data_IF_074354214076
#
_entry.id   IF_074354214076
#
_cell.length_a   1.000
_cell.length_b   1.000
_cell.length_c   1.000
_cell.angle_alpha   90.00
_cell.angle_beta   90.00
_cell.angle_gamma   90.00
#
_symmetry.space_group_name_H-M   'P 1'
#
loop_
_entity.id
_entity.type
_entity.pdbx_description
1 polymer ?
#
# COMPACT_ATOMS: atom_id res chain seq x y z
N UNK A 1 79.87 -37.91 -3.16
CA UNK A 1 79.96 -37.51 -3.84
C UNK A 1 78.75 -37.03 -4.35
N UNK A 2 78.45 -35.40 -3.79
CA UNK A 2 77.63 -34.32 -4.63
C UNK A 2 77.62 -33.23 -3.66
N UNK A 3 78.49 -32.58 -3.85
CA UNK A 3 78.43 -30.94 -5.26
C UNK A 3 77.50 -29.75 -4.40
N UNK A 4 78.74 -28.78 -4.31
CA UNK A 4 78.87 -27.57 -4.02
C UNK A 4 77.63 -26.91 -5.12
N UNK A 5 77.10 -26.42 -4.57
CA UNK A 5 76.70 -24.69 -5.04
C UNK A 5 76.00 -23.82 -4.55
N UNK A 6 76.21 -22.97 -3.96
CA UNK A 6 76.06 -21.46 -3.56
C UNK A 6 75.31 -20.68 -4.91
N UNK A 7 74.08 -19.77 -4.20
CA UNK A 7 73.87 -18.32 -4.71
C UNK A 7 72.80 -18.00 -3.65
N UNK A 8 73.32 -16.48 -3.24
CA UNK A 8 72.61 -15.41 -2.46
C UNK A 8 71.26 -14.66 -3.25
N UNK A 9 70.40 -14.69 -3.02
CA UNK A 9 69.29 -13.14 -2.22
C UNK A 9 68.71 -12.97 -3.44
N UNK A 10 67.35 -11.92 -3.60
CA UNK A 10 66.91 -11.14 -2.15
C UNK A 10 65.59 -11.39 -2.05
N UNK A 11 65.42 -10.95 -1.01
CA UNK A 11 64.02 -10.48 -0.26
C UNK A 11 63.22 -9.85 -1.05
N UNK A 12 62.31 -9.80 -1.72
CA UNK A 12 61.38 -9.01 -2.46
C UNK A 12 60.09 -8.48 -1.22
N UNK A 13 60.39 -7.42 -1.16
CA UNK A 13 59.25 -6.92 -0.12
C UNK A 13 57.85 -5.85 -0.63
N UNK A 14 57.01 -6.45 -0.37
CA UNK A 14 55.59 -5.36 -0.49
C UNK A 14 55.35 -4.75 -1.93
N UNK A 15 53.90 -4.82 -2.43
CA UNK A 15 53.34 -3.94 -2.45
C UNK A 15 52.09 -4.61 -3.08
N UNK A 16 51.55 -5.06 -1.97
CA UNK A 16 49.96 -4.63 -1.20
C UNK A 16 49.32 -3.80 -1.90
N UNK A 17 49.15 -3.33 -3.08
CA UNK A 17 48.25 -2.32 -3.49
C UNK A 17 46.89 -2.79 -3.41
N UNK A 18 46.38 -2.40 -1.79
CA UNK A 18 44.67 -2.34 -1.80
C UNK A 18 44.29 -1.35 -2.57
N UNK A 19 43.49 -1.64 -3.71
CA UNK A 19 42.52 -0.93 -4.42
C UNK A 19 41.26 -1.33 -3.99
N UNK A 20 41.79 0.39 -2.95
CA UNK A 20 40.41 0.88 -2.43
C UNK A 20 39.30 1.07 -3.31
N UNK A 21 38.53 0.47 -4.02
CA UNK A 21 37.68 0.63 -4.91
C UNK A 21 36.89 1.80 -4.39
N UNK A 22 36.82 2.89 -5.01
CA UNK A 22 35.87 3.52 -4.38
C UNK A 22 34.58 3.74 -4.95
N UNK A 23 33.77 2.07 -4.75
CA UNK A 23 32.92 1.59 -5.59
C UNK A 23 31.99 1.50 -4.89
N UNK A 24 30.72 1.58 -3.97
CA UNK A 24 29.66 1.45 -2.91
C UNK A 24 29.19 2.70 -2.26
N UNK A 25 29.47 4.18 -2.72
CA UNK A 25 28.85 5.36 -1.62
C UNK A 25 28.10 6.15 -2.90
N UNK A 26 27.10 5.41 -3.69
CA UNK A 26 26.10 6.45 -4.58
C UNK A 26 24.72 5.71 -4.93
N UNK A 27 24.25 5.37 -3.92
CA UNK A 27 22.91 4.94 -3.47
C UNK A 27 21.65 5.19 -2.59
N UNK A 28 22.44 5.76 -1.74
CA UNK A 28 21.56 6.29 -0.71
C UNK A 28 20.46 7.30 -0.54
N UNK A 29 21.20 8.25 -2.01
CA UNK A 29 20.44 10.06 -1.52
C UNK A 29 18.46 9.84 -1.96
N UNK A 30 18.38 8.30 -2.76
CA UNK A 30 16.90 8.81 -3.04
C UNK A 30 15.86 7.30 -2.11
N UNK A 31 16.26 6.31 -1.19
CA UNK A 31 15.71 6.10 -0.32
C UNK A 31 14.68 6.79 0.79
N UNK A 32 13.37 5.93 0.58
CA UNK A 32 12.49 7.00 1.33
C UNK A 32 12.11 5.51 2.42
N UNK A 33 11.97 5.75 3.42
CA UNK A 33 11.38 4.85 4.65
C UNK A 33 10.42 5.27 5.22
N UNK A 34 8.93 4.50 5.36
CA UNK A 34 7.58 5.19 5.64
C UNK A 34 7.56 3.97 6.45
N UNK A 35 6.47 4.18 7.83
CA UNK A 35 6.47 3.32 8.89
C UNK A 35 4.53 3.28 8.19
N UNK A 36 3.96 2.16 8.17
CA UNK A 36 2.92 2.13 7.83
C UNK A 36 2.06 1.70 9.07
N UNK A 37 1.08 3.04 8.96
CA UNK A 37 0.25 3.32 10.42
C UNK A 37 -1.25 2.24 10.42
N UNK A 38 -1.05 1.62 11.39
CA UNK A 38 -2.55 0.22 11.88
C UNK A 38 -1.91 -0.73 12.40
N UNK A 39 -2.52 -1.85 12.35
CA UNK A 39 -2.53 -2.72 12.69
C UNK A 39 -1.90 -3.76 12.24
N UNK A 40 -1.63 -4.88 12.86
CA UNK A 40 -0.85 -6.71 11.89
C UNK A 40 -1.72 -7.11 10.57
N UNK A 41 -3.25 -6.63 10.70
CA UNK A 41 -4.53 -6.95 10.24
C UNK A 41 -4.98 -6.34 8.98
N UNK A 42 -4.44 -4.53 8.92
CA UNK A 42 -4.24 -3.35 7.96
C UNK A 42 -3.61 -2.08 8.44
N UNK A 43 -3.18 -1.60 7.41
CA UNK A 43 -2.07 -0.78 8.00
C UNK A 43 -2.25 0.27 6.50
N UNK A 44 -1.64 1.83 6.46
CA UNK A 44 -1.59 2.40 5.46
C UNK A 44 -0.38 3.62 5.67
N UNK A 45 0.10 3.08 4.34
CA UNK A 45 1.47 4.08 4.69
C UNK A 45 1.42 5.27 3.28
N UNK A 46 1.72 6.38 3.58
CA UNK A 46 1.73 7.83 3.33
C UNK A 46 2.72 8.33 2.69
N UNK A 47 2.87 8.79 1.37
CA UNK A 47 4.71 8.84 0.52
C UNK A 47 3.60 9.89 0.01
N UNK A 48 5.09 11.17 0.41
CA UNK A 48 5.08 12.53 -0.30
C UNK A 48 5.59 12.03 -1.89
N UNK A 49 4.06 12.34 -3.21
CA UNK A 49 4.39 12.29 -4.25
C UNK A 49 5.57 13.45 -4.92
N UNK A 50 5.37 14.83 -4.41
CA UNK A 50 6.14 16.14 -4.63
C UNK A 50 7.54 15.74 -4.56
N UNK A 51 8.36 16.87 -5.30
CA UNK A 51 9.66 17.19 -5.45
C UNK A 51 9.88 16.33 -6.96
N UNK A 52 9.44 15.93 -7.85
CA UNK A 52 10.46 15.32 -8.96
C UNK A 52 11.30 13.84 -8.45
N UNK A 53 10.37 12.83 -8.23
CA UNK A 53 10.89 11.55 -7.52
C UNK A 53 11.03 10.99 -8.95
N UNK A 54 12.25 11.12 -9.47
CA UNK A 54 12.69 10.14 -10.77
C UNK A 54 13.85 9.20 -9.97
N UNK A 55 13.36 7.90 -9.34
CA UNK A 55 13.83 6.50 -8.99
C UNK A 55 13.87 6.40 -8.09
N UNK A 56 12.93 7.27 -7.16
CA UNK A 56 12.70 7.37 -5.16
C UNK A 56 12.44 5.65 -5.48
N UNK A 57 13.33 5.20 -4.43
CA UNK A 57 12.57 3.52 -3.76
C UNK A 57 12.22 4.46 -2.72
N UNK A 58 11.54 3.22 -1.95
CA UNK A 58 10.24 3.77 -1.13
C UNK A 58 9.90 2.32 -0.47
N UNK A 59 10.71 2.23 1.26
CA UNK A 59 10.36 1.46 1.83
C UNK A 59 9.37 1.23 2.45
N UNK A 60 8.48 0.53 3.02
CA UNK A 60 7.18 0.69 3.49
C UNK A 60 7.46 -0.63 5.05
N UNK A 61 7.46 -0.14 6.13
CA UNK A 61 7.67 -1.11 6.96
C UNK A 61 5.91 -1.44 7.69
N UNK A 62 5.73 -2.88 7.58
CA UNK A 62 4.57 -3.07 7.80
C UNK A 62 4.50 -4.04 9.14
N UNK A 63 2.98 -3.34 9.79
CA UNK A 63 3.63 -3.91 11.24
C UNK A 63 3.34 -5.14 11.13
N UNK A 64 3.69 -6.16 12.57
CA UNK A 64 3.46 -7.61 12.63
C UNK A 64 3.51 -8.40 11.61
N UNK A 65 3.04 -9.34 11.34
CA UNK A 65 3.18 -10.41 10.60
C UNK A 65 3.54 -10.33 9.06
N UNK A 66 4.16 -11.13 8.53
CA UNK A 66 4.63 -11.78 6.69
C UNK A 66 3.54 -11.67 6.28
N UNK A 67 2.03 -11.45 6.72
CA UNK A 67 1.30 -11.88 5.69
C UNK A 67 0.38 -10.83 5.07
N UNK A 68 0.79 -9.41 5.42
CA UNK A 68 0.07 -8.39 4.34
C UNK A 68 0.52 -8.33 3.67
N UNK A 69 -0.54 -7.60 2.88
CA UNK A 69 -0.47 -7.72 1.14
C UNK A 69 -1.23 -6.31 0.82
N UNK A 70 -0.39 -5.75 -0.21
CA UNK A 70 -1.05 -4.21 -1.10
C UNK A 70 -2.15 -4.83 -1.73
N UNK A 71 -3.11 -3.50 -0.55
CA UNK A 71 -4.91 -4.12 -1.36
C UNK A 71 -5.01 -3.04 -2.09
N UNK A 72 -4.57 -1.99 -1.68
CA UNK A 72 -4.74 -0.69 -2.77
C UNK A 72 -3.62 0.53 -2.81
N UNK A 73 -3.70 1.39 -4.07
CA UNK A 73 -2.75 2.42 -4.16
C UNK A 73 -3.52 3.68 -4.34
N UNK A 74 -3.57 4.62 -4.18
CA UNK A 74 -4.43 5.89 -4.76
C UNK A 74 -3.48 7.10 -4.19
N UNK A 75 -3.81 7.84 -4.56
CA UNK A 75 -3.24 9.47 -4.80
C UNK A 75 -4.00 10.45 -4.00
N UNK A 76 -3.81 11.69 -3.48
CA UNK A 76 -4.37 12.64 -3.34
C UNK A 76 -3.87 13.99 -3.99
N UNK A 77 -4.15 14.79 -4.17
CA UNK A 77 -5.43 15.08 -5.20
C UNK A 77 -5.72 13.95 -5.93
N UNK A 78 -6.91 13.33 -6.25
CA UNK A 78 -6.78 12.22 -7.21
C UNK A 78 -7.00 12.45 -8.54
N UNK A 79 -6.89 13.67 -8.93
CA UNK A 79 -6.65 13.80 -10.69
C UNK A 79 -4.96 13.98 -10.63
N UNK A 80 -4.07 13.47 -9.94
CA UNK A 80 -2.74 12.99 -10.00
C UNK A 80 -2.70 12.00 -9.97
N UNK A 81 -3.80 10.97 -9.77
CA UNK A 81 -3.44 9.33 -10.89
C UNK A 81 -2.82 9.56 -12.44
N UNK A 82 -1.60 8.76 -12.58
CA UNK A 82 -1.49 8.75 -13.92
C UNK A 82 -0.15 9.63 -13.95
N UNK A 83 0.20 10.48 -12.72
CA UNK A 83 1.09 11.69 -12.97
C UNK A 83 2.62 10.88 -12.36
N UNK A 84 2.61 9.55 -12.15
CA UNK A 84 3.49 8.59 -11.47
C UNK A 84 3.32 6.80 -11.56
N UNK A 85 4.32 6.78 -11.94
CA UNK A 85 4.79 5.18 -12.03
C UNK A 85 5.24 4.21 -10.64
N UNK A 86 4.63 3.12 -10.32
CA UNK A 86 5.09 2.40 -9.50
C UNK A 86 6.11 1.30 -10.20
N UNK A 87 6.99 0.79 -9.91
CA UNK A 87 7.69 -0.08 -10.65
C UNK A 87 8.17 -1.18 -9.52
N UNK A 88 8.96 -2.25 -9.91
CA UNK A 88 9.67 -3.40 -9.21
C UNK A 88 9.29 -3.21 -7.96
N UNK A 89 8.15 -3.49 -7.73
CA UNK A 89 6.84 -3.59 -6.02
C UNK A 89 7.58 -5.20 -5.79
N UNK A 90 8.24 -5.40 -4.43
CA UNK A 90 8.39 -6.21 -4.29
C UNK A 90 8.60 -6.47 -2.17
N UNK A 91 8.21 -7.80 -1.62
CA UNK A 91 8.00 -7.91 -0.33
C UNK A 91 9.52 -8.58 -0.40
N UNK A 92 10.13 -8.42 0.85
CA UNK A 92 11.27 -9.06 1.75
C UNK A 92 11.70 -8.77 2.97
N UNK A 93 12.48 -9.39 3.69
CA UNK A 93 12.77 -9.30 5.20
C UNK A 93 11.14 -10.50 5.70
N UNK A 94 11.39 -11.71 4.98
CA UNK A 94 9.78 -12.39 5.42
C UNK A 94 8.32 -11.80 4.91
N UNK A 95 8.29 -10.65 4.59
CA UNK A 95 7.19 -10.03 4.25
C UNK A 95 6.83 -8.49 4.83
N UNK A 96 7.27 -8.40 6.38
CA UNK A 96 7.40 -7.23 6.72
C UNK A 96 8.00 -5.79 6.20
N UNK A 97 8.65 -6.44 5.01
CA UNK A 97 9.09 -5.19 4.65
C UNK A 97 8.72 -4.75 2.79
N UNK A 98 8.03 -4.01 2.34
CA UNK A 98 7.55 -3.92 1.02
C UNK A 98 8.22 -2.48 0.47
N UNK A 99 9.18 -3.20 -0.85
CA UNK A 99 10.13 -1.98 -1.25
C UNK A 99 9.40 -1.86 -2.66
N UNK A 100 9.48 -0.77 -3.08
CA UNK A 100 8.89 -0.25 -4.60
C UNK A 100 9.81 1.28 -4.37
N UNK A 101 9.60 1.14 -6.05
CA UNK A 101 10.33 2.31 -7.02
C UNK A 101 8.90 3.57 -7.26
N UNK A 102 9.12 4.71 -7.13
CA UNK A 102 8.49 5.70 -7.71
C UNK A 102 8.91 6.53 -8.83
N UNK A 103 8.50 6.65 -9.69
CA UNK A 103 8.85 7.57 -10.82
C UNK A 103 7.84 9.13 -10.98
N UNK A 104 8.10 10.44 -11.51
CA UNK A 104 6.97 11.08 -11.77
C UNK A 104 7.61 11.26 -13.49
N UNK A 105 5.99 10.86 -14.01
CA UNK A 105 5.69 10.69 -15.08
C UNK A 105 5.15 12.40 -15.95
N UNK A 106 4.70 13.12 -15.20
CA UNK A 106 4.47 14.15 -15.16
C UNK A 106 4.96 14.84 -13.94
N UNK A 107 4.06 16.69 -14.00
CA UNK A 107 4.52 17.57 -13.26
C UNK A 107 3.53 17.22 -11.75
N UNK A 108 3.64 16.69 -10.37
CA UNK A 108 3.10 16.64 -9.87
C UNK A 108 3.52 18.13 -8.92
N UNK A 109 1.71 18.08 -7.97
CA UNK A 109 2.19 19.84 -7.26
C UNK A 109 2.41 19.24 -5.90
N UNK A 110 3.15 20.36 -4.99
CA UNK A 110 3.44 20.12 -3.99
C UNK A 110 2.60 19.78 -2.81
N UNK A 111 2.94 19.06 -2.37
CA UNK A 111 1.56 18.25 -1.07
C UNK A 111 0.98 16.95 -1.41
N UNK A 112 1.14 16.79 -2.74
CA UNK A 112 0.71 15.41 -3.31
C UNK A 112 0.81 13.96 -2.82
N UNK A 113 0.07 12.88 -2.28
CA UNK A 113 0.71 11.97 -1.41
C UNK A 113 0.16 10.74 -2.41
N UNK A 114 0.79 10.02 -2.06
CA UNK A 114 0.48 8.84 -2.56
C UNK A 114 0.40 7.93 -1.30
N UNK A 115 -1.20 6.82 -1.44
CA UNK A 115 -1.32 6.15 0.14
C UNK A 115 -1.48 4.77 -0.78
N UNK A 116 -0.68 3.59 -0.19
CA UNK A 116 -0.75 2.41 -0.02
C UNK A 116 -1.43 1.93 1.34
N UNK A 117 -2.97 0.95 0.90
CA UNK A 117 -3.34 -0.04 2.11
C UNK A 117 -3.02 -1.45 2.00
N UNK A 118 -2.44 -1.68 2.82
CA UNK A 118 -2.16 -3.07 3.16
C UNK A 118 -3.33 -3.86 3.92
N UNK A 119 -3.18 -5.58 3.66
CA UNK A 119 -4.08 -6.14 4.73
C UNK A 119 -4.02 -7.62 3.88
N UNK A 120 -4.49 -8.17 5.46
CA UNK A 120 -4.39 -10.05 5.09
C UNK A 120 -5.25 -10.08 3.73
N UNK A 121 -4.96 -10.92 2.51
CA UNK A 121 -5.36 -10.86 1.41
C UNK A 121 -6.82 -12.15 1.35
N UNK A 122 -6.81 -13.12 2.34
CA UNK A 122 -7.67 -14.17 2.25
C UNK A 122 -8.93 -13.55 3.17
N UNK A 123 -8.50 -12.44 3.71
CA UNK A 123 -9.86 -11.73 4.27
C UNK A 123 -10.25 -10.04 3.81
N UNK A 124 -9.52 -9.94 2.32
CA UNK A 124 -10.31 -8.92 1.92
C UNK A 124 -9.58 -8.64 0.62
N UNK A 125 -10.72 -8.31 -0.28
CA UNK A 125 -10.94 -8.18 -1.59
C UNK A 125 -11.39 -6.56 -2.23
N UNK A 126 -10.02 -5.85 -2.79
CA UNK A 126 -10.15 -4.73 -3.56
C UNK A 126 -11.08 -5.11 -4.82
N UNK A 127 -12.20 -4.30 -4.83
CA UNK A 127 -13.34 -4.58 -5.39
C UNK A 127 -13.13 -2.58 -7.03
N UNK A 128 -12.20 -1.96 -6.31
CA UNK A 128 -11.85 -1.17 -7.22
C UNK A 128 -13.16 0.03 -7.67
N UNK A 129 -13.84 0.72 -8.08
CA UNK A 129 -15.10 1.78 -7.97
C UNK A 129 -16.03 0.99 -8.52
N UNK A 130 -17.44 1.74 -7.94
CA UNK A 130 -18.37 1.91 -8.91
C UNK A 130 -18.78 2.86 -9.93
N UNK A 131 -18.85 2.71 -11.18
CA UNK A 131 -19.40 4.21 -12.56
C UNK A 131 -20.55 5.12 -11.76
N UNK A 132 -20.19 5.55 -10.45
CA UNK A 132 -21.49 6.32 -9.90
C UNK A 132 -20.72 7.24 -8.61
N UNK A 133 -19.53 7.95 -8.61
CA UNK A 133 -19.21 8.31 -7.61
C UNK A 133 -18.79 7.69 -6.30
N UNK A 134 -18.43 6.11 -6.28
CA UNK A 134 -17.77 5.77 -5.15
C UNK A 134 -16.40 5.36 -5.07
N UNK A 135 -15.72 5.00 -4.79
CA UNK A 135 -14.17 4.98 -5.01
C UNK A 135 -13.48 3.75 -3.92
N UNK A 136 -12.46 3.12 -4.14
CA UNK A 136 -11.91 2.64 -3.19
C UNK A 136 -12.56 1.85 -2.10
N UNK A 137 -13.21 0.85 -3.46
CA UNK A 137 -14.34 -0.04 -2.71
C UNK A 137 -13.69 -1.35 -2.28
N UNK A 138 -13.68 -1.66 -1.40
CA UNK A 138 -12.99 -2.90 -0.54
C UNK A 138 -13.87 -3.82 0.43
N UNK A 139 -13.92 -5.20 0.30
CA UNK A 139 -14.45 -5.97 1.58
C UNK A 139 -13.71 -7.12 1.99
N UNK A 140 -14.02 -6.70 3.34
CA UNK A 140 -13.40 -7.48 4.16
C UNK A 140 -13.82 -8.17 5.18
N UNK A 141 -13.12 -9.90 5.60
CA UNK A 141 -14.38 -10.66 6.11
C UNK A 141 -13.64 -10.21 7.70
N UNK A 142 -15.24 -10.48 8.78
CA UNK A 142 -14.56 -9.87 10.03
C UNK A 142 -14.21 -10.79 10.60
N UNK A 143 -14.07 -12.12 10.61
CA UNK A 143 -13.68 -13.70 11.48
C UNK A 143 -14.70 -14.20 12.15
N UNK A 144 -15.66 -13.42 12.18
CA UNK A 144 -17.34 -14.12 12.81
C UNK A 144 -18.37 -14.61 12.04
N UNK A 145 -17.87 -15.27 11.03
CA UNK A 145 -19.32 -15.87 10.48
C UNK A 145 -18.48 -16.18 9.09
N UNK A 146 -20.21 -16.71 8.46
CA UNK A 146 -20.35 -16.97 6.90
C UNK A 146 -19.46 -16.47 5.83
N UNK A 147 -18.24 -17.23 4.79
CA UNK A 147 -17.89 -15.88 4.12
C UNK A 147 -18.34 -15.77 2.69
N UNK A 148 -19.94 -16.52 2.93
CA UNK A 148 -20.81 -16.07 1.89
C UNK A 148 -21.00 -14.90 1.13
N UNK A 149 -20.79 -14.23 2.04
CA UNK A 149 -21.22 -12.78 2.21
C UNK A 149 -19.84 -11.87 1.19
N UNK A 150 -18.61 -12.74 1.14
CA UNK A 150 -17.36 -11.92 0.85
C UNK A 150 -17.32 -11.88 -0.66
N UNK A 151 -17.30 -10.83 -1.30
CA UNK A 151 -17.52 -10.69 -2.53
C UNK A 151 -17.66 -9.71 -2.72
N UNK A 152 -16.85 -9.28 -4.21
CA UNK A 152 -16.86 -8.19 -4.85
C UNK A 152 -18.05 -7.60 -5.43
N UNK A 153 -19.78 -8.18 -5.55
CA UNK A 153 -20.80 -8.36 -6.11
C UNK A 153 -21.20 -7.50 -4.87
N UNK A 154 -21.27 -8.51 -3.95
CA UNK A 154 -21.80 -8.00 -2.75
C UNK A 154 -21.64 -6.59 -2.12
N UNK A 155 -20.45 -6.62 -2.39
CA UNK A 155 -19.14 -5.06 -1.83
C UNK A 155 -20.08 -4.14 -2.44
N UNK A 156 -20.28 -4.46 -4.12
CA UNK A 156 -20.66 -3.42 -4.90
C UNK A 156 -22.72 -3.15 -4.49
N UNK A 157 -23.03 -4.40 -4.31
CA UNK A 157 -24.17 -3.57 -3.71
C UNK A 157 -24.81 -2.94 -2.70
N UNK A 158 -23.51 -3.54 -1.70
CA UNK A 158 -23.61 -2.52 0.15
C UNK A 158 -23.64 -0.85 -0.82
N UNK A 159 -22.66 -0.65 -1.28
CA UNK A 159 -22.00 0.76 -1.59
C UNK A 159 -23.28 1.35 -2.98
N UNK A 160 -23.76 1.01 -3.65
CA UNK A 160 -25.07 1.36 -4.46
C UNK A 160 -26.58 1.55 -3.36
N UNK A 161 -26.54 0.29 -2.70
CA UNK A 161 -27.60 0.70 -1.94
C UNK A 161 -27.53 1.71 -1.07
N UNK A 162 -26.51 2.10 -0.57
CA UNK A 162 -25.69 2.98 0.45
C UNK A 162 -25.93 4.59 -0.26
N UNK A 163 -25.58 5.14 -1.66
CA UNK A 163 -25.40 6.00 -2.51
C UNK A 163 -26.85 6.41 -3.11
N UNK A 164 -28.02 5.28 -3.30
CA UNK A 164 -29.04 5.68 -3.98
C UNK A 164 -30.33 6.17 -2.59
N UNK A 165 -30.18 5.38 -1.34
CA UNK A 165 -30.77 5.92 -0.02
C UNK A 165 -30.28 7.27 0.34
N UNK A 166 -28.57 7.77 0.40
CA UNK A 166 -28.15 8.83 0.96
C UNK A 166 -28.15 9.95 -0.33
N UNK A 167 -28.46 9.31 -1.41
CA UNK A 167 -29.01 10.52 -2.73
C UNK A 167 -30.75 10.66 -2.20
N UNK A 168 -31.42 9.92 -1.67
CA UNK A 168 -33.12 10.67 -1.79
C UNK A 168 -33.32 10.65 -0.07
N UNK A 169 -31.90 11.29 0.70
CA UNK A 169 -32.44 11.42 2.05
C UNK A 169 -33.22 10.61 2.74
N UNK A 170 -32.41 9.47 2.54
CA UNK A 170 -33.28 8.11 3.61
C UNK A 170 -32.05 7.52 4.48
N UNK A 171 -32.71 7.04 5.35
CA UNK A 171 -31.54 6.74 6.80
C UNK A 171 -30.54 5.18 5.78
N UNK A 172 -29.21 5.71 6.03
CA UNK A 172 -28.16 5.10 5.73
C UNK A 172 -27.27 4.33 6.35
N UNK A 173 -27.72 4.40 8.15
CA UNK A 173 -27.31 3.67 9.28
C UNK A 173 -27.53 2.34 8.99
N UNK A 174 -28.41 1.79 8.75
CA UNK A 174 -28.41 0.04 8.47
C UNK A 174 -29.55 -0.05 7.56
N UNK A 175 -29.25 -1.29 6.82
CA UNK A 175 -29.88 -1.76 5.70
C UNK A 175 -29.68 -3.27 5.03
N UNK A 176 -30.42 -3.56 3.89
CA UNK A 176 -29.80 -5.14 4.00
C UNK A 176 -29.36 -5.53 2.49
N UNK A 177 -28.36 -5.75 2.02
CA UNK A 177 -27.95 -6.50 0.80
C UNK A 177 -28.13 -7.85 0.58
N UNK A 178 -28.75 -8.11 -0.49
CA UNK A 178 -28.63 -9.83 -0.38
C UNK A 178 -28.61 -10.52 0.43
N UNK A 179 -29.71 -10.12 1.63
CA UNK A 179 -30.08 -10.85 2.56
C UNK A 179 -29.01 -10.53 4.36
N UNK A 180 -28.07 -10.00 3.71
CA UNK A 180 -27.37 -9.72 4.30
C UNK A 180 -27.19 -8.19 5.15
N UNK A 181 -27.44 -8.14 6.55
CA UNK A 181 -28.01 -6.52 7.19
C UNK A 181 -26.01 -6.10 7.63
N UNK A 182 -26.11 -4.50 7.06
CA UNK A 182 -24.92 -3.62 7.18
C UNK A 182 -25.63 -2.68 8.62
N UNK A 183 -24.57 -2.13 9.21
CA UNK A 183 -24.72 -0.90 9.64
C UNK A 183 -23.38 -0.36 9.29
N UNK A 184 -23.91 0.99 8.48
CA UNK A 184 -22.89 1.84 8.14
C UNK A 184 -22.62 3.08 9.44
N UNK A 185 -21.02 3.55 9.21
CA UNK A 185 -20.85 4.31 10.00
C UNK A 185 -20.20 5.46 8.89
N UNK A 186 -19.73 7.08 9.14
CA UNK A 186 -18.68 8.04 8.06
C UNK A 186 -17.42 7.42 8.99
N UNK A 187 -16.51 7.42 8.62
CA UNK A 187 -15.37 7.47 9.47
C UNK A 187 -14.30 8.64 8.76
N UNK A 188 -13.49 9.30 9.15
CA UNK A 188 -12.31 10.50 8.82
C UNK A 188 -11.32 9.88 8.08
N UNK A 189 -11.60 9.20 6.96
CA UNK A 189 -10.54 8.97 6.05
C UNK A 189 -10.82 8.67 5.02
N UNK A 190 -9.97 8.68 3.91
CA UNK A 190 -10.50 8.45 2.38
C UNK A 190 -12.15 7.01 1.72
N UNK A 191 -11.57 6.46 2.71
CA UNK A 191 -12.87 5.49 2.63
C UNK A 191 -13.51 5.91 3.59
N UNK A 192 -14.27 6.93 3.14
CA UNK A 192 -14.93 7.44 4.31
C UNK A 192 -16.50 7.01 4.71
N UNK A 193 -16.99 5.57 4.49
CA UNK A 193 -17.85 4.70 4.88
C UNK A 193 -17.25 3.93 4.79
N UNK A 194 -18.04 3.49 6.24
CA UNK A 194 -17.57 1.82 6.34
C UNK A 194 -18.92 1.11 6.93
N UNK A 195 -19.37 0.20 6.40
CA UNK A 195 -20.55 -0.70 6.35
C UNK A 195 -20.20 -2.60 7.09
N UNK A 196 -20.62 -2.16 8.06
CA UNK A 196 -20.17 -3.63 9.07
C UNK A 196 -21.70 -4.71 9.09
N UNK A 197 -21.48 -6.28 8.82
CA UNK A 197 -22.11 -6.86 9.06
C UNK A 197 -21.57 -7.91 10.38
N UNK A 198 -22.06 -9.21 10.42
CA UNK A 198 -21.14 -10.18 11.02
C UNK A 198 -20.22 -10.56 10.77
N UNK A 199 -20.34 -11.16 9.27
CA UNK A 199 -19.25 -11.67 8.59
C UNK A 199 -18.30 -11.06 7.98
N UNK A 200 -18.57 -9.61 7.65
CA UNK A 200 -18.02 -8.92 6.30
C UNK A 200 -17.97 -7.41 6.88
N UNK A 201 -17.04 -6.75 6.22
CA UNK A 201 -16.50 -5.42 6.41
C UNK A 201 -16.47 -4.54 5.29
N UNK A 202 -17.78 -3.72 4.51
CA UNK A 202 -17.26 -3.19 3.61
C UNK A 202 -17.18 -1.19 3.30
N UNK A 203 -16.18 -0.80 3.04
CA UNK A 203 -15.89 -0.57 2.95
C UNK A 203 -15.37 0.80 1.68
N UNK A 204 -15.60 2.23 1.42
CA UNK A 204 -15.58 3.19 0.11
C UNK A 204 -15.82 4.44 0.61
N UNK A 205 -14.99 4.82 -0.50
CA UNK A 205 -14.88 6.34 -0.66
C UNK A 205 -16.39 7.08 -1.32
N UNK A 206 -17.16 7.36 -0.37
CA UNK A 206 -18.54 8.29 -1.08
C UNK A 206 -18.05 9.72 -1.11
N UNK A 207 -19.14 10.55 -2.22
CA UNK A 207 -19.06 11.98 -2.75
C UNK A 207 -18.66 13.10 -1.23
N UNK A 208 -17.83 13.64 -0.97
CA UNK A 208 -17.74 14.75 -0.01
C UNK A 208 -18.40 15.77 0.55
N UNK A 209 -19.56 15.54 -0.12
CA UNK A 209 -21.02 16.26 0.36
C UNK A 209 -21.49 15.46 1.87
N UNK A 210 -21.16 15.08 2.63
CA UNK A 210 -21.63 14.19 3.55
C UNK A 210 -21.89 15.29 4.45
N UNK A 211 -23.40 15.81 4.84
CA UNK A 211 -24.07 16.67 5.74
C UNK A 211 -24.32 14.92 6.67
N UNK A 212 -24.64 14.97 7.70
CA UNK A 212 -24.71 13.81 8.68
C UNK A 212 -26.37 14.22 8.53
N UNK A 213 -27.47 13.40 7.77
CA UNK A 213 -28.79 13.36 7.79
C UNK A 213 -28.71 12.01 8.83
#
# INVERSE_FOLDING_TARGET
>A
MLNRRSRFVPLAIAAVGALALPGAAHAAKNVQNVVCKGSEARCTAAINLAGGASNKTINVELPGTSELRLIYAHANPSWVEGAYAIEGARYSLGGSLYTLKLNAVESIPKGAKLFLEFGTPERILNCGGIRTGVGGLIIETTGLGSTSAFGCPQAAGVARTWLKRFKAGQPVKKFSVRGVSYGCKIVPFKVNINCRSTSTLVAFEAPHNLKDN
#
